data_IF_486749509581
#
_entry.id   IF_486749509581
#
_cell.length_a   1.000
_cell.length_b   1.000
_cell.length_c   1.000
_cell.angle_alpha   90.00
_cell.angle_beta   90.00
_cell.angle_gamma   90.00
#
_symmetry.space_group_name_H-M   'P 1'
#
loop_
_entity.id
_entity.type
_entity.pdbx_description
1 polymer ?
2 water ?
#
# COMPACT_ATOMS: atom_id res chain seq x y z
N UNK A 2 -1.85 -11.60 10.40
CA UNK A 2 -0.93 -11.56 11.57
C UNK A 2 0.08 -10.43 11.42
N UNK A 3 0.39 -10.08 10.18
CA UNK A 3 1.31 -8.99 9.92
C UNK A 3 0.55 -7.89 9.17
N UNK A 4 0.38 -6.74 9.82
CA UNK A 4 -0.34 -5.63 9.22
C UNK A 4 0.59 -4.48 8.87
N UNK A 5 0.65 -4.16 7.58
CA UNK A 5 1.51 -3.10 7.08
C UNK A 5 0.72 -2.05 6.32
N UNK A 6 0.99 -0.79 6.63
CA UNK A 6 0.33 0.30 5.94
C UNK A 6 1.34 0.89 4.97
N UNK A 7 0.90 1.14 3.75
CA UNK A 7 1.76 1.75 2.76
C UNK A 7 1.27 3.19 2.70
N UNK A 8 2.15 4.14 2.95
CA UNK A 8 1.75 5.54 2.95
C UNK A 8 2.84 6.40 2.33
N UNK A 9 2.50 7.65 2.05
CA UNK A 9 3.45 8.60 1.46
C UNK A 9 3.06 10.01 1.86
N UNK A 10 3.91 10.97 1.50
CA UNK A 10 3.64 12.37 1.82
C UNK A 10 2.68 13.03 0.85
N UNK A 11 3.18 13.45 -0.31
CA UNK A 11 2.33 14.11 -1.30
C UNK A 11 1.30 13.14 -1.85
N UNK A 12 0.70 13.49 -2.98
CA UNK A 12 -0.32 12.64 -3.56
C UNK A 12 0.00 11.86 -4.82
N UNK A 13 1.11 12.17 -5.49
CA UNK A 13 1.42 11.45 -6.71
C UNK A 13 2.74 10.71 -6.80
N UNK A 14 3.05 9.90 -5.78
CA UNK A 14 4.30 9.16 -5.76
C UNK A 14 4.22 7.81 -6.48
N UNK A 15 3.01 7.28 -6.61
CA UNK A 15 2.83 5.99 -7.26
C UNK A 15 2.72 4.86 -6.26
N UNK A 16 2.49 5.20 -4.99
CA UNK A 16 2.38 4.19 -3.94
C UNK A 16 1.37 3.08 -4.19
N UNK A 17 0.20 3.42 -4.73
CA UNK A 17 -0.81 2.39 -4.97
C UNK A 17 -0.28 1.33 -5.93
N UNK A 18 0.58 1.75 -6.85
CA UNK A 18 1.19 0.82 -7.79
C UNK A 18 2.06 -0.13 -6.97
N UNK A 19 2.83 0.41 -6.04
CA UNK A 19 3.69 -0.43 -5.22
C UNK A 19 2.87 -1.37 -4.33
N UNK A 20 1.81 -0.86 -3.72
CA UNK A 20 0.99 -1.70 -2.86
C UNK A 20 0.39 -2.89 -3.62
N UNK A 21 -0.22 -2.60 -4.76
CA UNK A 21 -0.86 -3.63 -5.57
C UNK A 21 0.09 -4.72 -6.04
N UNK A 22 1.21 -4.32 -6.62
CA UNK A 22 2.17 -5.29 -7.10
C UNK A 22 2.88 -6.00 -5.96
N UNK A 23 3.10 -5.30 -4.85
CA UNK A 23 3.75 -5.92 -3.70
C UNK A 23 2.87 -7.08 -3.26
N UNK A 24 1.57 -6.83 -3.17
CA UNK A 24 0.63 -7.86 -2.78
C UNK A 24 0.63 -9.01 -3.77
N UNK A 25 0.66 -8.71 -5.06
CA UNK A 25 0.67 -9.77 -6.06
C UNK A 25 1.99 -10.54 -6.01
N UNK A 26 3.09 -9.83 -5.80
CA UNK A 26 4.38 -10.51 -5.72
C UNK A 26 4.38 -11.39 -4.46
N UNK A 27 3.83 -10.87 -3.37
CA UNK A 27 3.76 -11.62 -2.11
C UNK A 27 2.90 -12.88 -2.27
N UNK A 28 1.76 -12.76 -2.95
CA UNK A 28 0.91 -13.91 -3.16
C UNK A 28 1.62 -14.94 -4.05
N UNK A 29 2.37 -14.46 -5.04
CA UNK A 29 3.12 -15.34 -5.94
C UNK A 29 4.16 -16.15 -5.16
N UNK A 30 4.60 -15.62 -4.03
CA UNK A 30 5.59 -16.30 -3.20
C UNK A 30 4.89 -17.26 -2.25
N UNK A 31 3.58 -17.42 -2.43
CA UNK A 31 2.84 -18.34 -1.58
C UNK A 31 2.21 -17.76 -0.34
N UNK A 32 2.40 -16.47 -0.10
CA UNK A 32 1.82 -15.85 1.07
C UNK A 32 0.35 -15.51 0.87
N UNK A 33 -0.44 -15.73 1.92
CA UNK A 33 -1.85 -15.40 1.90
C UNK A 33 -1.83 -13.89 2.12
N UNK A 34 -2.20 -13.13 1.10
CA UNK A 34 -2.15 -11.68 1.19
C UNK A 34 -3.48 -10.98 0.96
N UNK A 35 -3.71 -9.91 1.73
CA UNK A 35 -4.93 -9.13 1.60
C UNK A 35 -4.64 -7.63 1.62
N UNK A 36 -5.25 -6.91 0.69
CA UNK A 36 -5.06 -5.47 0.63
C UNK A 36 -6.38 -4.79 0.89
N UNK A 37 -6.40 -3.86 1.82
CA UNK A 37 -7.63 -3.13 2.07
C UNK A 37 -7.43 -1.75 1.46
N UNK A 38 -8.18 -1.46 0.40
CA UNK A 38 -8.08 -0.17 -0.29
C UNK A 38 -8.77 0.94 0.47
N UNK A 39 -7.98 1.65 1.28
CA UNK A 39 -8.48 2.75 2.09
C UNK A 39 -8.39 4.10 1.37
N UNK A 40 -7.87 4.09 0.15
CA UNK A 40 -7.74 5.33 -0.60
C UNK A 40 -8.95 5.54 -1.52
N UNK A 41 -9.93 6.29 -1.04
CA UNK A 41 -11.12 6.58 -1.82
C UNK A 41 -10.77 7.68 -2.81
N UNK A 42 -10.10 7.27 -3.88
CA UNK A 42 -9.66 8.18 -4.93
C UNK A 42 -9.78 7.46 -6.27
N UNK A 43 -9.56 8.20 -7.35
CA UNK A 43 -9.61 7.61 -8.68
C UNK A 43 -8.20 7.11 -8.98
N UNK A 44 -8.10 6.07 -9.80
CA UNK A 44 -6.81 5.48 -10.14
C UNK A 44 -6.27 4.73 -8.93
N UNK A 45 -7.10 3.87 -8.34
CA UNK A 45 -6.69 3.10 -7.18
C UNK A 45 -6.51 1.61 -7.51
N UNK A 46 -6.57 0.78 -6.48
CA UNK A 46 -6.40 -0.65 -6.63
C UNK A 46 -7.27 -1.29 -7.69
N UNK A 47 -8.54 -0.92 -7.72
CA UNK A 47 -9.46 -1.49 -8.69
C UNK A 47 -8.93 -1.37 -10.11
N UNK A 48 -8.41 -0.19 -10.44
CA UNK A 48 -7.88 0.05 -11.77
C UNK A 48 -6.63 -0.78 -12.07
N UNK A 49 -5.65 -0.70 -11.18
CA UNK A 49 -4.38 -1.40 -11.34
C UNK A 49 -4.49 -2.92 -11.25
N UNK A 50 -5.44 -3.40 -10.46
CA UNK A 50 -5.63 -4.83 -10.31
C UNK A 50 -6.55 -5.33 -11.41
N UNK A 51 -6.98 -4.39 -12.26
CA UNK A 51 -7.86 -4.73 -13.36
C UNK A 51 -9.14 -5.41 -12.90
N UNK A 52 -9.64 -5.01 -11.74
CA UNK A 52 -10.85 -5.61 -11.22
C UNK A 52 -12.12 -4.84 -11.57
N UNK A 53 -13.21 -5.59 -11.68
CA UNK A 53 -14.50 -5.02 -12.01
C UNK A 53 -15.12 -4.42 -10.75
N UNK A 54 -15.99 -3.43 -10.93
CA UNK A 54 -16.63 -2.78 -9.80
C UNK A 54 -16.91 -3.68 -8.60
N UNK A 55 -16.65 -3.16 -7.41
CA UNK A 55 -16.86 -3.91 -6.18
C UNK A 55 -18.12 -3.39 -5.46
N UNK A 56 -19.20 -4.19 -5.48
CA UNK A 56 -20.50 -3.90 -4.87
C UNK A 56 -20.50 -3.67 -3.35
N UNK A 57 -20.03 -4.67 -2.61
CA UNK A 57 -20.00 -4.58 -1.15
C UNK A 57 -18.66 -4.09 -0.60
N UNK A 58 -18.73 -3.03 0.18
CA UNK A 58 -17.54 -2.46 0.79
C UNK A 58 -17.68 -2.56 2.31
N UNK A 59 -16.67 -2.08 3.04
CA UNK A 59 -16.72 -2.11 4.49
C UNK A 59 -17.87 -1.26 5.00
N UNK A 60 -18.20 -0.21 4.27
CA UNK A 60 -19.29 0.68 4.65
C UNK A 60 -20.56 -0.16 4.80
N UNK A 61 -20.72 -1.14 3.92
CA UNK A 61 -21.88 -2.02 3.95
C UNK A 61 -21.78 -2.93 5.18
N UNK A 62 -20.59 -3.48 5.40
CA UNK A 62 -20.34 -4.37 6.53
C UNK A 62 -20.48 -3.67 7.87
N UNK A 63 -20.09 -2.40 7.93
CA UNK A 63 -20.18 -1.63 9.17
C UNK A 63 -21.62 -1.25 9.45
N UNK A 64 -22.39 -1.06 8.38
CA UNK A 64 -23.79 -0.70 8.51
C UNK A 64 -24.64 -1.93 8.83
N UNK A 65 -24.01 -3.10 8.79
CA UNK A 65 -24.72 -4.34 9.09
C UNK A 65 -25.51 -4.89 7.92
N UNK A 66 -25.23 -4.38 6.72
CA UNK A 66 -25.91 -4.82 5.51
C UNK A 66 -25.24 -6.03 4.87
N UNK A 67 -24.09 -6.45 5.40
CA UNK A 67 -23.39 -7.59 4.84
C UNK A 67 -22.30 -8.18 5.74
N UNK A 68 -21.92 -9.41 5.43
CA UNK A 68 -20.88 -10.12 6.17
C UNK A 68 -19.54 -9.73 5.54
N UNK A 69 -18.52 -9.58 6.38
CA UNK A 69 -17.21 -9.20 5.89
C UNK A 69 -16.75 -10.11 4.75
N UNK A 70 -17.12 -11.38 4.81
CA UNK A 70 -16.74 -12.36 3.78
C UNK A 70 -17.17 -11.86 2.40
N UNK A 71 -18.27 -11.11 2.36
CA UNK A 71 -18.80 -10.56 1.11
C UNK A 71 -18.03 -9.33 0.61
N UNK A 72 -17.16 -8.78 1.44
CA UNK A 72 -16.39 -7.61 1.05
C UNK A 72 -14.94 -7.99 0.75
N UNK A 73 -14.68 -9.29 0.68
CA UNK A 73 -13.34 -9.79 0.38
C UNK A 73 -13.38 -10.44 -0.99
N UNK A 74 -12.68 -9.83 -1.94
CA UNK A 74 -12.63 -10.30 -3.32
C UNK A 74 -11.27 -10.86 -3.68
N UNK A 75 -11.23 -11.75 -4.66
CA UNK A 75 -9.97 -12.34 -5.09
C UNK A 75 -9.49 -11.63 -6.35
N UNK A 76 -8.24 -11.19 -6.34
CA UNK A 76 -7.71 -10.48 -7.48
C UNK A 76 -6.62 -11.24 -8.20
N UNK A 77 -5.89 -10.57 -9.10
CA UNK A 77 -4.80 -11.17 -9.88
C UNK A 77 -3.78 -11.87 -8.99
N UNK A 78 -3.19 -12.95 -9.50
CA UNK A 78 -2.19 -13.68 -8.74
C UNK A 78 -2.63 -14.27 -7.41
N UNK A 79 -3.91 -14.15 -7.08
CA UNK A 79 -4.38 -14.71 -5.82
C UNK A 79 -4.49 -13.70 -4.69
N UNK A 80 -4.16 -12.44 -4.97
CA UNK A 80 -4.24 -11.41 -3.94
C UNK A 80 -5.70 -11.12 -3.61
N UNK A 81 -5.98 -10.84 -2.35
CA UNK A 81 -7.34 -10.53 -1.94
C UNK A 81 -7.48 -9.02 -1.75
N UNK A 82 -8.68 -8.50 -1.99
CA UNK A 82 -8.91 -7.08 -1.87
C UNK A 82 -10.18 -6.76 -1.09
N UNK A 83 -10.08 -5.75 -0.24
CA UNK A 83 -11.20 -5.32 0.57
C UNK A 83 -11.36 -3.82 0.45
N UNK A 84 -12.42 -3.39 -0.24
CA UNK A 84 -12.68 -1.96 -0.43
C UNK A 84 -13.28 -1.31 0.81
N UNK A 85 -12.71 -0.18 1.22
CA UNK A 85 -13.21 0.54 2.39
C UNK A 85 -14.54 1.20 2.06
N UNK A 86 -14.69 1.63 0.81
CA UNK A 86 -15.93 2.27 0.39
C UNK A 86 -16.00 3.72 0.80
N UNK A 87 -15.82 3.97 2.10
CA UNK A 87 -15.86 5.32 2.66
C UNK A 87 -14.51 5.55 3.33
N UNK A 88 -14.12 6.81 3.50
CA UNK A 88 -12.84 7.11 4.13
C UNK A 88 -12.79 6.46 5.51
N UNK A 89 -11.58 6.12 5.95
CA UNK A 89 -11.40 5.50 7.25
C UNK A 89 -11.96 6.38 8.36
N UNK A 90 -11.74 7.69 8.25
CA UNK A 90 -12.23 8.64 9.25
C UNK A 90 -13.73 8.42 9.43
N UNK A 91 -14.43 8.31 8.31
CA UNK A 91 -15.86 8.11 8.34
C UNK A 91 -16.26 6.83 9.03
N UNK A 92 -15.65 5.72 8.62
CA UNK A 92 -15.95 4.43 9.21
C UNK A 92 -15.69 4.49 10.71
N UNK A 93 -14.58 5.12 11.08
CA UNK A 93 -14.19 5.25 12.47
C UNK A 93 -15.17 6.07 13.32
N UNK A 94 -15.69 7.17 12.78
CA UNK A 94 -16.64 7.98 13.54
C UNK A 94 -17.99 7.25 13.61
N UNK A 95 -18.35 6.55 12.55
CA UNK A 95 -19.61 5.82 12.52
C UNK A 95 -19.70 4.79 13.65
N UNK A 96 -18.59 4.12 13.95
CA UNK A 96 -18.58 3.12 15.01
C UNK A 96 -17.18 2.55 15.21
N UNK A 97 -16.40 3.16 16.11
CA UNK A 97 -15.03 2.75 16.43
C UNK A 97 -14.90 1.28 16.77
N UNK A 98 -15.80 0.80 17.61
CA UNK A 98 -15.78 -0.59 18.02
C UNK A 98 -15.88 -1.54 16.84
N UNK A 99 -16.92 -1.38 16.03
CA UNK A 99 -17.15 -2.24 14.87
C UNK A 99 -15.95 -2.23 13.93
N UNK A 100 -15.45 -1.03 13.64
CA UNK A 100 -14.30 -0.89 12.76
C UNK A 100 -13.12 -1.73 13.24
N UNK A 101 -12.87 -1.74 14.54
CA UNK A 101 -11.75 -2.52 15.06
C UNK A 101 -11.96 -4.03 14.89
N UNK A 102 -13.16 -4.51 15.20
CA UNK A 102 -13.44 -5.93 15.08
C UNK A 102 -13.40 -6.41 13.64
N UNK A 103 -13.91 -5.59 12.73
CA UNK A 103 -13.88 -5.95 11.31
C UNK A 103 -12.42 -6.05 10.86
N UNK A 104 -11.58 -5.12 11.29
CA UNK A 104 -10.17 -5.17 10.93
C UNK A 104 -9.58 -6.46 11.49
N UNK A 105 -10.10 -6.87 12.64
CA UNK A 105 -9.64 -8.09 13.30
C UNK A 105 -10.04 -9.30 12.47
N UNK A 106 -11.28 -9.32 12.01
CA UNK A 106 -11.76 -10.42 11.20
C UNK A 106 -10.86 -10.56 9.98
N UNK A 107 -10.52 -9.43 9.38
CA UNK A 107 -9.66 -9.45 8.21
C UNK A 107 -8.29 -10.01 8.55
N UNK A 108 -7.68 -9.53 9.62
CA UNK A 108 -6.37 -10.02 10.01
C UNK A 108 -6.41 -11.53 10.17
N UNK A 109 -7.54 -12.03 10.65
CA UNK A 109 -7.72 -13.46 10.84
C UNK A 109 -7.60 -14.21 9.51
N UNK A 110 -8.24 -13.68 8.47
CA UNK A 110 -8.25 -14.32 7.16
C UNK A 110 -6.96 -14.34 6.33
N UNK A 111 -5.85 -13.82 6.87
CA UNK A 111 -4.59 -13.80 6.11
C UNK A 111 -3.33 -13.81 6.94
N UNK A 112 -2.20 -13.87 6.23
CA UNK A 112 -0.88 -13.86 6.85
C UNK A 112 -0.36 -12.44 6.78
N UNK A 113 -0.66 -11.77 5.67
CA UNK A 113 -0.21 -10.40 5.47
C UNK A 113 -1.35 -9.47 5.06
N UNK A 114 -1.49 -8.38 5.80
CA UNK A 114 -2.51 -7.40 5.51
C UNK A 114 -1.84 -6.09 5.12
N UNK A 115 -2.13 -5.63 3.91
CA UNK A 115 -1.57 -4.39 3.41
C UNK A 115 -2.67 -3.35 3.37
N UNK A 116 -2.40 -2.20 3.96
CA UNK A 116 -3.35 -1.10 3.98
C UNK A 116 -2.88 -0.01 3.04
N UNK A 117 -3.60 0.18 1.94
CA UNK A 117 -3.23 1.24 1.01
C UNK A 117 -3.84 2.50 1.62
N UNK A 118 -3.03 3.26 2.35
CA UNK A 118 -3.52 4.47 2.98
C UNK A 118 -3.77 5.59 1.96
N UNK A 119 -4.61 6.57 2.32
CA UNK A 119 -4.88 7.67 1.39
C UNK A 119 -3.60 8.50 1.22
N UNK A 120 -3.49 9.17 0.08
CA UNK A 120 -2.33 9.99 -0.28
C UNK A 120 -1.42 10.61 0.79
N UNK A 121 -1.88 11.66 1.46
CA UNK A 121 -1.02 12.34 2.42
C UNK A 121 -1.10 12.11 3.91
N UNK A 122 -1.38 13.18 4.65
CA UNK A 122 -1.46 13.11 6.11
C UNK A 122 -2.81 13.49 6.69
N UNK A 123 -3.87 13.22 5.95
CA UNK A 123 -5.23 13.51 6.40
C UNK A 123 -5.58 12.56 7.55
N UNK A 124 -6.69 12.85 8.24
CA UNK A 124 -7.13 12.03 9.37
C UNK A 124 -7.19 10.54 9.00
N UNK A 125 -7.79 10.23 7.85
CA UNK A 125 -7.89 8.84 7.41
C UNK A 125 -6.52 8.17 7.27
N UNK A 126 -5.51 8.93 6.86
CA UNK A 126 -4.19 8.36 6.70
C UNK A 126 -3.54 8.03 8.04
N UNK A 127 -3.55 8.97 8.97
CA UNK A 127 -2.93 8.70 10.27
C UNK A 127 -3.63 7.53 10.96
N UNK A 128 -4.92 7.35 10.66
CA UNK A 128 -5.68 6.25 11.25
C UNK A 128 -5.14 4.95 10.67
N UNK A 129 -4.90 4.95 9.36
CA UNK A 129 -4.38 3.78 8.67
C UNK A 129 -3.00 3.41 9.21
N UNK A 130 -2.18 4.43 9.45
CA UNK A 130 -0.84 4.22 9.98
C UNK A 130 -0.90 3.63 11.40
N UNK A 131 -1.75 4.20 12.24
CA UNK A 131 -1.88 3.71 13.62
C UNK A 131 -2.47 2.31 13.66
N UNK A 132 -3.27 1.97 12.66
CA UNK A 132 -3.88 0.65 12.61
C UNK A 132 -2.88 -0.47 12.28
N UNK A 133 -1.80 -0.12 11.60
CA UNK A 133 -0.80 -1.12 11.24
C UNK A 133 0.30 -1.17 12.28
N UNK A 134 1.07 -2.25 12.27
CA UNK A 134 2.18 -2.40 13.20
C UNK A 134 3.40 -1.83 12.49
N UNK A 135 3.40 -1.95 11.17
CA UNK A 135 4.52 -1.47 10.37
C UNK A 135 4.10 -0.47 9.30
N UNK A 136 5.02 0.43 8.98
CA UNK A 136 4.79 1.43 7.95
C UNK A 136 5.80 1.26 6.83
N UNK A 137 5.30 1.27 5.59
CA UNK A 137 6.16 1.18 4.42
C UNK A 137 5.96 2.54 3.77
N UNK A 138 6.99 3.37 3.85
CA UNK A 138 6.94 4.72 3.32
C UNK A 138 7.40 4.80 1.87
N UNK A 139 6.57 5.39 1.01
CA UNK A 139 6.92 5.52 -0.39
C UNK A 139 7.22 6.98 -0.70
N UNK A 140 8.34 7.21 -1.37
CA UNK A 140 8.75 8.55 -1.76
C UNK A 140 9.36 8.53 -3.16
N UNK A 141 9.50 9.71 -3.74
CA UNK A 141 10.12 9.85 -5.05
C UNK A 141 11.46 10.52 -4.75
N UNK A 142 12.44 10.41 -5.66
CA UNK A 142 13.74 11.03 -5.41
C UNK A 142 13.76 12.57 -5.39
N UNK A 143 12.58 13.18 -5.37
CA UNK A 143 12.45 14.64 -5.34
C UNK A 143 12.41 15.12 -3.88
N UNK A 144 13.08 16.25 -3.61
CA UNK A 144 13.14 16.81 -2.26
C UNK A 144 11.78 16.99 -1.60
N UNK A 145 10.87 17.66 -2.29
CA UNK A 145 9.53 17.88 -1.76
C UNK A 145 8.95 16.55 -1.28
N UNK A 146 9.01 15.55 -2.15
CA UNK A 146 8.49 14.22 -1.84
C UNK A 146 9.20 13.63 -0.62
N UNK A 147 10.50 13.84 -0.53
CA UNK A 147 11.25 13.31 0.59
C UNK A 147 10.94 14.01 1.92
N UNK A 148 10.72 15.32 1.90
CA UNK A 148 10.41 16.01 3.15
C UNK A 148 8.99 15.67 3.58
N UNK A 149 8.07 15.62 2.63
CA UNK A 149 6.69 15.25 2.96
C UNK A 149 6.70 13.86 3.57
N UNK A 150 7.59 13.01 3.08
CA UNK A 150 7.68 11.66 3.59
C UNK A 150 8.18 11.66 5.02
N UNK A 151 9.03 12.63 5.34
CA UNK A 151 9.58 12.74 6.68
C UNK A 151 8.47 13.00 7.70
N UNK A 152 7.47 13.77 7.30
CA UNK A 152 6.36 14.07 8.19
C UNK A 152 5.57 12.80 8.46
N UNK A 153 5.44 11.97 7.43
CA UNK A 153 4.71 10.72 7.54
C UNK A 153 5.48 9.80 8.47
N UNK A 154 6.78 9.76 8.28
CA UNK A 154 7.64 8.94 9.12
C UNK A 154 7.42 9.35 10.57
N UNK A 155 7.54 10.65 10.84
CA UNK A 155 7.37 11.20 12.18
C UNK A 155 6.04 10.77 12.81
N UNK A 156 4.95 10.97 12.07
CA UNK A 156 3.63 10.61 12.56
C UNK A 156 3.62 9.15 13.01
N UNK A 157 4.20 8.28 12.20
CA UNK A 157 4.24 6.87 12.52
C UNK A 157 4.96 6.65 13.85
N UNK A 158 6.05 7.38 14.06
CA UNK A 158 6.79 7.25 15.30
C UNK A 158 6.04 7.85 16.49
N UNK A 159 5.30 8.93 16.27
CA UNK A 159 4.52 9.54 17.34
C UNK A 159 3.48 8.52 17.82
N UNK A 160 2.89 7.80 16.87
CA UNK A 160 1.84 6.82 17.16
C UNK A 160 2.30 5.46 17.65
N UNK A 161 3.54 5.09 17.34
CA UNK A 161 4.04 3.80 17.79
C UNK A 161 4.04 2.75 16.69
N UNK A 162 3.91 3.21 15.45
CA UNK A 162 3.93 2.31 14.31
C UNK A 162 5.41 2.21 13.95
N UNK A 163 5.91 0.99 13.82
CA UNK A 163 7.31 0.77 13.48
C UNK A 163 7.55 0.92 11.98
N UNK A 164 8.60 1.66 11.63
CA UNK A 164 8.95 1.88 10.24
C UNK A 164 9.65 0.67 9.66
N UNK A 165 8.99 0.03 8.70
CA UNK A 165 9.52 -1.16 8.05
C UNK A 165 10.70 -0.79 7.15
N UNK A 166 10.64 0.41 6.59
CA UNK A 166 11.69 0.87 5.72
C UNK A 166 11.05 1.77 4.69
N UNK A 167 11.87 2.46 3.90
CA UNK A 167 11.32 3.35 2.89
C UNK A 167 11.60 2.86 1.48
N UNK A 168 10.60 3.00 0.62
CA UNK A 168 10.72 2.60 -0.77
C UNK A 168 10.82 3.85 -1.63
N UNK A 169 11.89 3.94 -2.42
CA UNK A 169 12.07 5.08 -3.31
C UNK A 169 11.58 4.65 -4.69
N UNK A 170 10.50 5.28 -5.12
CA UNK A 170 9.89 4.93 -6.38
C UNK A 170 10.29 5.89 -7.50
N UNK A 171 10.47 5.33 -8.70
CA UNK A 171 10.81 6.10 -9.89
C UNK A 171 12.16 6.77 -9.84
N UNK A 172 13.20 6.00 -9.57
CA UNK A 172 14.53 6.56 -9.54
C UNK A 172 15.23 6.18 -10.83
N UNK A 173 16.23 6.96 -11.22
CA UNK A 173 17.00 6.63 -12.40
C UNK A 173 18.11 5.79 -11.78
N UNK A 174 18.35 4.61 -12.34
CA UNK A 174 19.36 3.72 -11.80
C UNK A 174 20.78 4.27 -11.81
N UNK A 175 21.01 5.34 -12.56
CA UNK A 175 22.35 5.91 -12.65
C UNK A 175 23.03 6.31 -11.34
N UNK A 176 22.44 7.24 -10.61
CA UNK A 176 23.07 7.66 -9.36
C UNK A 176 22.71 6.87 -8.12
N UNK A 177 21.65 6.07 -8.20
CA UNK A 177 21.16 5.26 -7.08
C UNK A 177 21.97 5.29 -5.78
N UNK A 178 23.10 4.59 -5.75
CA UNK A 178 23.96 4.52 -4.57
C UNK A 178 24.03 5.81 -3.75
N UNK A 179 24.52 6.89 -4.36
CA UNK A 179 24.64 8.17 -3.67
C UNK A 179 23.27 8.69 -3.24
N UNK A 180 22.27 8.45 -4.09
CA UNK A 180 20.91 8.88 -3.82
C UNK A 180 20.35 8.18 -2.58
N UNK A 181 20.50 6.86 -2.55
CA UNK A 181 20.04 6.04 -1.43
C UNK A 181 20.61 6.56 -0.11
N UNK A 182 21.93 6.68 -0.04
CA UNK A 182 22.59 7.17 1.17
C UNK A 182 22.05 8.54 1.54
N UNK A 183 21.93 9.39 0.53
CA UNK A 183 21.44 10.75 0.72
C UNK A 183 20.04 10.75 1.32
N UNK A 184 19.16 9.92 0.77
CA UNK A 184 17.79 9.84 1.25
C UNK A 184 17.72 9.24 2.64
N UNK A 185 18.46 8.15 2.86
CA UNK A 185 18.48 7.51 4.17
C UNK A 185 18.96 8.49 5.23
N UNK A 186 19.80 9.44 4.82
CA UNK A 186 20.32 10.43 5.75
C UNK A 186 19.29 11.49 6.08
N UNK A 187 18.51 11.89 5.08
CA UNK A 187 17.49 12.91 5.29
C UNK A 187 16.38 12.48 6.25
N UNK A 188 15.83 11.29 6.07
CA UNK A 188 14.78 10.86 6.99
C UNK A 188 15.18 9.66 7.83
N UNK A 189 16.46 9.63 8.18
CA UNK A 189 17.06 8.58 9.00
C UNK A 189 16.23 7.31 9.10
N UNK A 190 16.27 6.52 8.04
CA UNK A 190 15.54 5.26 7.96
C UNK A 190 16.19 4.47 6.83
N UNK A 191 15.92 3.17 6.76
CA UNK A 191 16.54 2.38 5.71
C UNK A 191 15.63 2.22 4.48
N UNK A 192 16.20 2.42 3.29
CA UNK A 192 15.43 2.25 2.07
C UNK A 192 15.57 0.77 1.75
N UNK A 193 14.45 0.09 1.58
CA UNK A 193 14.48 -1.33 1.32
C UNK A 193 13.99 -1.65 -0.07
N UNK A 194 13.79 -0.61 -0.87
CA UNK A 194 13.32 -0.80 -2.23
C UNK A 194 13.56 0.41 -3.11
N UNK A 195 14.15 0.18 -4.28
CA UNK A 195 14.43 1.24 -5.24
C UNK A 195 13.78 0.83 -6.56
N UNK A 196 12.61 1.38 -6.85
CA UNK A 196 11.90 1.02 -8.08
C UNK A 196 12.25 1.97 -9.22
N UNK A 197 13.04 1.50 -10.20
CA UNK A 197 13.40 2.39 -11.32
C UNK A 197 12.22 2.84 -12.18
N UNK A 198 12.32 4.05 -12.71
CA UNK A 198 11.29 4.62 -13.57
C UNK A 198 11.05 3.62 -14.71
N UNK A 199 9.80 3.26 -14.96
CA UNK A 199 9.52 2.28 -16.01
C UNK A 199 8.20 2.49 -16.76
N UNK A 200 8.27 2.68 -18.08
CA UNK A 200 7.06 2.88 -18.89
C UNK A 200 6.06 1.75 -18.69
N UNK A 201 6.57 0.54 -18.49
CA UNK A 201 5.73 -0.64 -18.29
C UNK A 201 4.77 -0.60 -17.10
N UNK A 202 5.10 0.12 -16.03
CA UNK A 202 4.17 0.15 -14.91
C UNK A 202 3.03 1.12 -15.23
N UNK A 203 3.25 2.00 -16.20
CA UNK A 203 2.21 2.93 -16.62
C UNK A 203 1.24 2.18 -17.55
N UNK A 204 1.79 1.38 -18.46
CA UNK A 204 0.95 0.62 -19.38
C UNK A 204 0.19 -0.45 -18.61
N UNK A 205 0.81 -0.95 -17.55
CA UNK A 205 0.17 -1.97 -16.73
C UNK A 205 -1.10 -1.36 -16.17
N UNK A 206 -0.97 -0.14 -15.65
CA UNK A 206 -2.10 0.58 -15.09
C UNK A 206 -3.19 0.81 -16.14
N UNK A 207 -2.79 1.31 -17.30
CA UNK A 207 -3.75 1.59 -18.36
C UNK A 207 -4.50 0.36 -18.86
N UNK A 208 -3.92 -0.82 -18.72
CA UNK A 208 -4.58 -2.01 -19.22
C UNK A 208 -5.08 -3.02 -18.21
N UNK A 209 -4.87 -2.74 -16.93
CA UNK A 209 -5.39 -3.61 -15.90
C UNK A 209 -4.69 -4.90 -15.53
N UNK A 210 -3.39 -4.99 -15.78
CA UNK A 210 -2.67 -6.19 -15.39
C UNK A 210 -1.41 -5.72 -14.69
N UNK A 211 -1.27 -6.01 -13.39
CA UNK A 211 -0.08 -5.58 -12.64
C UNK A 211 1.25 -5.92 -13.31
N UNK A 212 2.16 -4.96 -13.36
CA UNK A 212 3.48 -5.17 -13.98
C UNK A 212 4.13 -6.49 -13.61
N UNK A 213 4.02 -6.88 -12.35
CA UNK A 213 4.62 -8.11 -11.88
C UNK A 213 4.17 -9.32 -12.70
N UNK A 214 2.98 -9.25 -13.27
CA UNK A 214 2.48 -10.36 -14.08
C UNK A 214 2.61 -10.03 -15.57
N UNK A 215 2.38 -8.77 -15.92
CA UNK A 215 2.45 -8.31 -17.30
C UNK A 215 3.87 -8.30 -17.85
N UNK A 216 4.82 -7.78 -17.08
CA UNK A 216 6.21 -7.71 -17.50
C UNK A 216 7.18 -8.07 -16.38
N UNK A 217 7.29 -9.37 -16.08
CA UNK A 217 8.14 -9.96 -15.04
C UNK A 217 9.62 -9.57 -15.11
N UNK A 218 10.12 -9.23 -16.30
CA UNK A 218 11.53 -8.88 -16.41
C UNK A 218 11.80 -7.38 -16.46
N UNK A 219 10.76 -6.55 -16.52
CA UNK A 219 11.00 -5.12 -16.54
C UNK A 219 11.68 -4.75 -15.22
N UNK A 220 12.54 -3.71 -15.25
CA UNK A 220 13.21 -3.33 -14.00
C UNK A 220 12.29 -2.94 -12.84
N UNK A 221 11.11 -2.42 -13.12
CA UNK A 221 10.20 -2.06 -12.03
C UNK A 221 9.72 -3.33 -11.34
N UNK A 222 9.27 -4.31 -12.13
CA UNK A 222 8.77 -5.58 -11.60
C UNK A 222 9.82 -6.33 -10.78
N UNK A 223 11.02 -6.47 -11.32
CA UNK A 223 12.08 -7.16 -10.60
C UNK A 223 12.40 -6.46 -9.28
N UNK A 224 12.34 -5.13 -9.26
CA UNK A 224 12.63 -4.38 -8.04
C UNK A 224 11.56 -4.64 -6.98
N UNK A 225 10.32 -4.79 -7.42
CA UNK A 225 9.21 -5.04 -6.52
C UNK A 225 9.18 -6.47 -5.96
N UNK A 226 9.50 -7.50 -6.75
CA UNK A 226 9.46 -8.83 -6.15
C UNK A 226 10.70 -8.91 -5.27
N UNK A 227 11.71 -8.13 -5.62
CA UNK A 227 12.94 -8.09 -4.83
C UNK A 227 12.53 -7.60 -3.43
N UNK A 228 11.71 -6.55 -3.41
CA UNK A 228 11.22 -5.95 -2.17
C UNK A 228 10.29 -6.90 -1.40
N UNK A 229 9.45 -7.64 -2.11
CA UNK A 229 8.54 -8.58 -1.46
C UNK A 229 9.37 -9.66 -0.77
N UNK A 230 10.50 -10.02 -1.38
CA UNK A 230 11.37 -11.03 -0.80
C UNK A 230 11.96 -10.52 0.50
N UNK A 231 12.43 -9.28 0.47
CA UNK A 231 13.01 -8.68 1.66
C UNK A 231 11.96 -8.66 2.76
N UNK A 232 10.77 -8.21 2.41
CA UNK A 232 9.70 -8.13 3.39
C UNK A 232 9.30 -9.51 3.91
N UNK A 233 9.09 -10.47 3.02
CA UNK A 233 8.72 -11.81 3.48
C UNK A 233 9.93 -12.57 4.02
#
# INVERSE_FOLDING_TARGET
>A
MVRTITVASGKGGTGKTTITANLGVALAQLGHDVTIVDADITMANLELILGMEGLPVTLQNVLAGEARIDEAIYVGPGGVKVVPAGVSLEGLRKANPEKLEDVLTQIMESTDILLLDAPAGLERSAVIAIAAAQELLLVVNPEISSITDGLKTKIVAERLGTKVLGVVVNRITTLGIEMAKNEIEAILEAKVIGLIPEDPEVRRAAAYGKPVVLRSPNSPAARAIVELANYIAGGAKKKVPAEVKEKKKEGALAKMLRIFRRR
#
